data_IF_861772588047
#
_entry.id   IF_861772588047
#
_cell.length_a   1.000
_cell.length_b   1.000
_cell.length_c   1.000
_cell.angle_alpha   90.00
_cell.angle_beta   90.00
_cell.angle_gamma   90.00
#
_symmetry.space_group_name_H-M   'P 1'
#
loop_
_entity.id
_entity.type
_entity.pdbx_description
1 polymer ?
#
# COMPACT_ATOMS: atom_id res chain seq x y z
N UNK A 1 15.46 -0.94 -15.41
CA UNK A 1 15.25 -1.31 -13.59
C UNK A 1 14.14 -1.08 -13.08
N UNK A 2 13.22 -1.43 -12.78
CA UNK A 2 11.67 -1.40 -12.55
C UNK A 2 11.84 -0.47 -10.80
N UNK A 3 10.88 0.45 -10.63
CA UNK A 3 10.58 0.88 -9.33
C UNK A 3 10.80 -0.10 -8.02
N UNK A 4 10.80 -1.42 -8.25
CA UNK A 4 10.37 -2.36 -7.59
C UNK A 4 11.21 -3.42 -7.72
N UNK A 5 12.96 -3.58 -6.82
CA UNK A 5 13.62 -4.01 -6.89
C UNK A 5 13.59 -5.36 -6.48
N UNK A 6 12.52 -5.59 -5.67
CA UNK A 6 12.77 -6.98 -4.61
C UNK A 6 11.88 -7.95 -5.31
N UNK A 7 10.80 -7.35 -7.00
CA UNK A 7 9.76 -8.15 -6.95
C UNK A 7 8.65 -8.47 -6.26
N UNK A 8 8.41 -7.73 -4.95
CA UNK A 8 8.06 -7.60 -4.43
C UNK A 8 5.92 -7.03 -4.08
N UNK A 9 5.16 -7.00 -3.91
CA UNK A 9 4.02 -5.78 -3.95
C UNK A 9 4.33 -5.34 -2.70
N UNK A 10 4.79 -3.86 -2.49
CA UNK A 10 4.61 -3.48 -0.75
C UNK A 10 2.85 -2.68 -0.52
N UNK A 11 2.33 -2.35 -1.79
CA UNK A 11 1.28 -2.02 -1.88
C UNK A 11 -0.21 -2.57 -1.89
N UNK A 12 -0.90 -2.82 -0.76
CA UNK A 12 -2.73 -3.75 -0.88
C UNK A 12 -3.73 -3.13 -0.96
N UNK A 13 -4.86 -3.09 -1.79
CA UNK A 13 -6.03 -2.21 -1.76
C UNK A 13 -6.43 -3.29 -0.58
N UNK A 14 -6.63 -2.39 0.89
CA UNK A 14 -7.70 -3.24 1.72
C UNK A 14 -9.05 -2.91 1.83
N UNK A 15 -9.82 -2.43 0.86
CA UNK A 15 -10.87 -1.67 0.67
C UNK A 15 -11.57 -0.45 1.05
N UNK A 16 -12.43 -0.06 0.90
CA UNK A 16 -13.33 1.20 0.88
C UNK A 16 -11.90 2.24 0.69
N UNK A 17 -11.49 2.43 -0.52
CA UNK A 17 -10.17 3.39 -0.59
C UNK A 17 -8.86 3.26 0.20
N UNK A 18 -9.19 2.39 1.06
CA UNK A 18 -7.85 2.44 2.00
C UNK A 18 -7.14 1.25 1.38
N UNK A 19 -5.82 1.73 1.62
CA UNK A 19 -4.61 1.50 1.19
C UNK A 19 -3.68 0.89 2.30
N UNK A 20 -2.85 -0.58 1.93
CA UNK A 20 -2.08 -0.75 3.37
C UNK A 20 -0.99 -0.94 2.45
N UNK A 21 0.47 -0.98 3.23
CA UNK A 21 1.96 -0.83 2.87
C UNK A 21 2.60 -1.58 3.89
N UNK A 22 3.72 -1.99 3.54
CA UNK A 22 4.95 -2.42 4.07
C UNK A 22 6.17 -1.93 3.69
N UNK A 23 6.66 -1.80 4.79
CA UNK A 23 8.04 -0.58 4.81
C UNK A 23 9.33 -1.09 4.62
N UNK A 24 9.53 -2.25 4.66
CA UNK A 24 10.22 -3.35 4.64
C UNK A 24 10.77 -4.07 3.30
N UNK A 25 11.95 -4.21 2.70
CA UNK A 25 12.42 -5.10 1.41
C UNK A 25 11.73 -6.49 1.77
N UNK A 26 12.00 -6.96 0.40
CA UNK A 26 11.37 -8.27 0.37
C UNK A 26 9.99 -8.50 1.29
N UNK A 27 9.38 -7.90 1.47
CA UNK A 27 7.63 -8.11 2.03
C UNK A 27 8.03 -7.81 3.96
N UNK A 28 8.51 -7.61 4.19
CA UNK A 28 8.04 -7.97 5.69
C UNK A 28 8.01 -9.05 6.51
N UNK A 29 6.36 -9.15 7.16
CA UNK A 29 6.03 -9.93 7.57
C UNK A 29 4.29 -10.43 6.33
N UNK A 30 4.31 -9.45 5.82
CA UNK A 30 3.00 -9.66 4.56
C UNK A 30 1.77 -9.45 5.00
N UNK A 31 1.48 -8.29 6.00
CA UNK A 31 -0.12 -8.64 6.70
C UNK A 31 -0.30 -6.66 6.54
N UNK A 32 0.97 -5.68 5.60
CA UNK A 32 0.27 -4.90 4.83
C UNK A 32 -0.24 -3.67 5.92
N UNK A 33 0.09 -3.97 7.05
CA UNK A 33 -0.56 -2.50 7.86
C UNK A 33 0.79 -1.67 9.10
N UNK A 34 2.12 -1.63 8.07
CA UNK A 34 3.08 -0.61 8.65
C UNK A 34 2.43 0.83 8.46
N UNK A 35 2.32 0.94 7.10
CA UNK A 35 1.32 1.99 7.29
C UNK A 35 -0.58 1.78 6.31
N UNK A 36 -1.03 2.88 6.93
CA UNK A 36 -2.64 2.43 6.37
C UNK A 36 -2.97 4.15 6.18
N UNK A 37 -3.63 3.91 4.60
CA UNK A 37 -4.07 5.00 4.00
C UNK A 37 -5.43 4.92 3.20
N UNK A 38 -5.95 5.75 3.72
CA UNK A 38 -7.61 5.90 3.64
C UNK A 38 -7.62 7.49 2.86
N UNK A 39 -8.32 7.26 1.16
CA UNK A 39 -8.49 8.37 0.85
C UNK A 39 -10.01 8.53 0.61
N UNK A 40 -10.70 9.58 1.22
CA UNK A 40 -11.99 10.34 1.18
C UNK A 40 -11.74 10.97 0.25
N UNK A 41 -12.92 11.36 -0.83
CA UNK A 41 -13.10 12.08 -1.51
C UNK A 41 -14.41 13.03 -1.42
N UNK A 42 -14.56 14.20 -1.93
CA UNK A 42 -15.33 15.17 -1.91
C UNK A 42 -15.44 15.93 -3.30
N UNK A 43 -16.42 15.65 -3.83
CA UNK A 43 -16.54 16.01 -5.18
C UNK A 43 -17.13 17.98 -4.87
N UNK A 44 -16.22 18.58 -5.67
CA UNK A 44 -16.43 20.31 -5.50
C UNK A 44 -17.08 20.54 -7.20
N UNK A 45 -18.14 20.08 -7.57
CA UNK A 45 -18.77 20.95 -8.40
C UNK A 45 -20.17 21.30 -8.38
#
# INVERSE_FOLDING_TARGET
MGVNSDGVDHIRLLGNNTLGFEDLPNGGDFDDNDIIVKLNFTQIV
#
